data_IF_028632207947
#
_entry.id   IF_028632207947
#
_cell.length_a   1.000
_cell.length_b   1.000
_cell.length_c   1.000
_cell.angle_alpha   90.00
_cell.angle_beta   90.00
_cell.angle_gamma   90.00
#
_symmetry.space_group_name_H-M   'P 1'
#
loop_
_entity.id
_entity.type
_entity.pdbx_description
1 polymer ?
#
# COMPACT_ATOMS: atom_id res chain seq x y z
N UNK A 1 10.89 -14.01 -12.97
CA UNK A 1 11.59 -13.38 -11.64
C UNK A 1 10.73 -11.96 -11.73
N UNK A 2 10.34 -11.58 -11.14
CA UNK A 2 10.07 -9.81 -10.84
C UNK A 2 10.86 -9.26 -10.15
N UNK A 3 11.35 -8.15 -10.35
CA UNK A 3 12.21 -7.24 -9.96
C UNK A 3 11.27 -6.01 -9.19
N UNK A 4 11.60 -5.94 -7.96
CA UNK A 4 11.30 -4.96 -7.41
C UNK A 4 12.32 -4.13 -6.73
N UNK A 5 12.18 -3.10 -7.55
CA UNK A 5 13.52 -1.63 -6.73
C UNK A 5 12.87 -1.01 -6.01
N UNK A 6 13.58 -0.91 -5.20
CA UNK A 6 13.42 -0.32 -3.63
C UNK A 6 14.22 1.27 -2.99
N UNK A 7 13.57 2.02 -2.79
CA UNK A 7 14.42 2.42 -1.62
C UNK A 7 13.86 2.89 -0.29
N UNK A 8 14.75 3.35 0.70
CA UNK A 8 14.42 3.83 2.10
C UNK A 8 14.63 4.98 2.17
N UNK A 9 13.17 6.09 2.20
CA UNK A 9 13.46 7.20 2.48
C UNK A 9 13.49 7.64 3.71
N UNK A 10 13.95 8.87 4.93
CA UNK A 10 13.68 9.67 5.53
C UNK A 10 12.09 9.76 5.41
N UNK A 11 11.14 10.16 6.81
CA UNK A 11 10.09 11.14 6.92
C UNK A 11 10.23 11.27 8.09
N UNK A 12 8.91 12.43 8.48
CA UNK A 12 9.10 12.91 9.85
C UNK A 12 7.82 11.41 10.85
N UNK A 13 7.79 10.44 10.15
CA UNK A 13 7.29 9.44 11.21
C UNK A 13 8.32 8.52 11.15
N UNK A 14 9.55 8.39 10.87
CA UNK A 14 10.58 7.13 10.65
C UNK A 14 11.00 7.21 9.44
N UNK A 15 11.78 5.78 8.92
CA UNK A 15 12.47 5.73 7.58
C UNK A 15 11.40 4.79 6.85
N UNK A 16 11.12 4.85 6.04
CA UNK A 16 9.75 4.49 5.01
C UNK A 16 10.45 3.51 3.63
N UNK A 17 10.43 2.40 3.56
CA UNK A 17 10.69 1.51 2.57
C UNK A 17 9.87 1.86 1.03
N UNK A 18 9.83 2.07 -0.10
CA UNK A 18 9.20 2.35 -1.03
C UNK A 18 9.33 1.39 -2.06
N UNK A 19 9.10 0.19 -2.39
CA UNK A 19 8.91 -0.97 -3.45
C UNK A 19 8.20 -0.71 -4.73
N UNK A 20 8.70 -0.73 -5.88
CA UNK A 20 8.09 -0.95 -6.83
C UNK A 20 8.78 -2.25 -8.02
N UNK A 21 7.57 -2.00 -9.10
CA UNK A 21 8.15 -3.23 -9.93
C UNK A 21 9.01 -2.50 -10.92
N UNK A 22 9.39 -3.07 -11.98
CA UNK A 22 10.08 -2.06 -13.51
C UNK A 22 9.18 -1.25 -14.26
N UNK A 23 8.12 -1.43 -13.94
CA UNK A 23 6.86 -0.47 -14.61
C UNK A 23 6.43 0.46 -13.35
N UNK A 24 7.05 0.68 -12.27
CA UNK A 24 7.07 1.52 -11.39
C UNK A 24 5.93 1.98 -10.59
N UNK A 25 4.98 0.38 -10.47
CA UNK A 25 3.71 0.14 -9.56
C UNK A 25 4.61 -0.11 -8.61
N UNK A 26 4.00 0.44 -7.29
CA UNK A 26 4.25 0.13 -5.84
C UNK A 26 3.23 -1.20 -5.83
N UNK A 27 4.58 -2.22 -5.38
CA UNK A 27 4.40 -3.40 -4.53
C UNK A 27 4.51 -3.30 -2.97
N UNK A 28 5.07 -2.26 -2.63
CA UNK A 28 5.03 -2.29 -1.18
C UNK A 28 6.04 -1.01 -0.52
N UNK A 29 4.88 -0.16 0.32
CA UNK A 29 4.78 0.74 1.23
C UNK A 29 5.47 0.75 2.52
N UNK A 30 6.15 0.34 3.25
CA UNK A 30 6.40 0.16 4.45
C UNK A 30 7.23 0.81 5.37
N UNK A 31 6.83 0.97 6.57
CA UNK A 31 8.18 1.39 8.13
C UNK A 31 8.75 0.23 8.02
N UNK A 32 10.60 1.14 8.55
CA UNK A 32 11.57 0.11 8.24
C UNK A 32 11.19 -0.94 9.80
N UNK A 33 10.50 0.11 11.26
CA UNK A 33 10.34 -0.76 12.40
C UNK A 33 9.42 -2.33 11.81
N UNK A 34 8.55 -2.13 10.66
CA UNK A 34 7.96 -3.13 10.59
C UNK A 34 7.83 -3.90 8.90
N UNK A 35 9.30 -3.49 8.55
CA UNK A 35 10.19 -4.31 7.57
C UNK A 35 10.07 -5.92 7.48
N UNK A 36 10.13 -6.85 8.43
CA UNK A 36 10.27 -8.15 8.86
C UNK A 36 8.32 -8.25 8.15
N UNK A 37 7.44 -8.03 8.60
CA UNK A 37 6.03 -7.90 8.06
C UNK A 37 6.04 -7.52 6.55
N UNK A 38 6.66 -6.55 6.36
CA UNK A 38 6.63 -6.45 4.57
C UNK A 38 7.17 -7.68 3.80
N UNK A 39 8.36 -8.22 4.49
CA UNK A 39 9.08 -9.16 3.62
C UNK A 39 7.98 -10.69 3.69
N UNK A 40 7.17 -10.88 4.40
CA UNK A 40 6.58 -11.68 4.68
C UNK A 40 5.00 -11.71 4.04
N UNK A 41 4.62 -10.52 3.70
CA UNK A 41 3.48 -9.93 2.58
C UNK A 41 4.41 -10.40 1.18
N UNK A 42 5.68 -9.72 0.72
CA UNK A 42 6.28 -9.91 -0.27
C UNK A 42 6.09 -11.46 -0.60
N UNK A 43 6.88 -12.23 0.39
CA UNK A 43 7.26 -13.69 0.21
C UNK A 43 5.60 -14.43 -0.32
N UNK A 44 4.62 -13.93 0.49
CA UNK A 44 2.83 -14.46 0.40
C UNK A 44 2.52 -14.44 -1.18
N UNK A 45 2.76 -12.74 -1.39
CA UNK A 45 2.66 -12.41 -2.73
C UNK A 45 3.17 -13.14 -4.01
N UNK A 46 4.16 -13.00 -4.03
CA UNK A 46 5.01 -13.36 -5.29
C UNK A 46 5.72 -14.70 -5.28
N UNK A 47 5.65 -14.89 -3.70
CA UNK A 47 6.37 -16.07 -3.59
C UNK A 47 8.18 -15.57 -3.39
N UNK A 48 8.33 -16.19 -2.26
CA UNK A 48 10.11 -16.11 -1.57
C UNK A 48 10.89 -15.78 -2.96
N UNK A 49 11.35 -17.17 -3.79
CA UNK A 49 11.80 -17.17 -4.91
C UNK A 49 11.50 -16.56 -6.60
N UNK A 50 10.03 -15.92 -6.47
CA UNK A 50 9.43 -15.16 -7.33
C UNK A 50 10.13 -13.62 -7.94
N UNK A 51 10.95 -13.28 -6.75
CA UNK A 51 11.46 -11.89 -6.85
C UNK A 51 12.48 -11.94 -6.43
N UNK A 52 13.19 -10.10 -7.09
CA UNK A 52 14.66 -10.08 -6.37
C UNK A 52 14.09 -8.55 -6.17
N UNK A 53 14.84 -8.32 -5.19
CA UNK A 53 14.82 -6.70 -4.45
C UNK A 53 16.18 -6.10 -4.65
N UNK A 54 16.35 -4.70 -5.39
CA UNK A 54 17.64 -3.94 -6.04
C UNK A 54 17.11 -2.76 -5.30
N UNK A 55 18.32 -2.72 -4.59
CA UNK A 55 18.59 -1.03 -4.44
C UNK A 55 18.91 -0.11 -6.09
N UNK A 56 17.60 1.07 -5.31
CA UNK A 56 17.36 2.29 -6.73
C UNK A 56 17.48 3.13 -6.33
N UNK A 57 17.53 4.44 -6.66
CA UNK A 57 17.11 5.91 -6.68
C UNK A 57 16.23 6.48 -6.65
N UNK A 58 15.07 6.81 -6.29
CA UNK A 58 13.89 7.32 -6.48
C UNK A 58 13.63 7.01 -7.68
N UNK A 59 12.76 5.50 -7.77
CA UNK A 59 12.51 4.50 -8.83
C UNK A 59 10.98 5.07 -9.74
N UNK A 60 11.26 6.23 -10.60
CA UNK A 60 9.94 6.20 -11.24
C UNK A 60 9.54 7.80 -10.70
N UNK A 61 10.05 8.03 -10.04
CA UNK A 61 9.93 9.74 -8.89
C UNK A 61 8.86 9.21 -7.98
N UNK A 62 8.66 7.97 -7.16
CA UNK A 62 7.50 7.60 -6.42
C UNK A 62 8.34 8.27 -5.19
N UNK A 63 9.55 7.91 -4.56
CA UNK A 63 9.95 8.86 -3.50
C UNK A 63 9.83 10.08 -3.56
N UNK A 64 9.77 11.22 -4.38
CA UNK A 64 10.09 12.48 -4.30
C UNK A 64 8.14 13.02 -4.30
N UNK A 65 7.61 11.83 -4.53
CA UNK A 65 5.86 11.83 -4.41
C UNK A 65 5.29 11.66 -2.98
N UNK A 66 6.08 10.88 -2.68
CA UNK A 66 6.02 10.28 -1.34
C UNK A 66 6.58 11.60 0.21
N UNK A 67 7.84 12.26 -0.64
CA UNK A 67 8.00 13.25 0.07
C UNK A 67 7.43 14.40 0.08
N UNK A 68 6.77 14.85 -1.08
CA UNK A 68 5.73 16.05 -1.60
C UNK A 68 4.35 15.53 -0.36
N UNK A 69 4.01 14.30 -0.61
CA UNK A 69 3.48 14.03 0.88
C UNK A 69 3.36 14.07 1.84
N UNK A 70 4.54 14.14 2.65
CA UNK A 70 4.82 14.73 3.82
C UNK A 70 5.23 15.95 4.18
N UNK A 71 5.33 16.83 2.53
CA UNK A 71 5.56 18.24 2.41
C UNK A 71 4.51 18.61 2.90
N UNK A 72 2.80 17.97 2.78
CA UNK A 72 1.33 18.53 2.92
C UNK A 72 0.62 18.55 1.41
N UNK A 73 1.11 17.92 0.42
CA UNK A 73 0.73 18.04 -0.54
C UNK A 73 -0.20 16.72 -0.43
N UNK A 74 -0.99 16.34 0.17
CA UNK A 74 -1.92 15.23 0.36
C UNK A 74 -2.14 14.31 -0.54
N UNK A 75 -2.85 15.06 -1.73
CA UNK A 75 -3.49 14.78 -2.82
C UNK A 75 -2.12 14.16 -3.77
N UNK A 76 -1.19 14.41 -3.57
CA UNK A 76 -0.01 13.19 -4.61
C UNK A 76 0.10 12.25 -4.42
N UNK A 77 -1.02 11.17 -3.37
CA UNK A 77 -0.55 9.80 -3.42
C UNK A 77 -1.68 9.46 -4.28
N UNK A 78 -2.76 9.88 -4.68
CA UNK A 78 -3.40 8.84 -5.26
C UNK A 78 -3.15 9.08 -6.84
N UNK A 79 -1.97 9.80 -7.00
CA UNK A 79 -1.38 9.91 -8.82
C UNK A 79 -0.76 8.59 -8.38
N UNK A 80 -0.32 8.04 -7.15
CA UNK A 80 0.97 6.79 -7.67
C UNK A 80 -0.08 5.79 -7.85
N UNK A 81 0.66 4.85 -8.62
CA UNK A 81 0.19 3.39 -9.34
C UNK A 81 0.69 2.87 -8.19
N UNK A 82 -0.27 1.50 -8.05
CA UNK A 82 -0.49 0.27 -7.50
C UNK A 82 -0.65 -0.88 -8.12
N UNK A 83 0.26 -1.93 -7.94
CA UNK A 83 0.09 -3.64 -8.08
C UNK A 83 -0.24 -4.30 -7.30
N UNK A 84 -0.90 -4.45 -6.71
CA UNK A 84 -0.54 -5.41 -5.01
C UNK A 84 -1.15 -6.79 -5.95
N UNK A 85 0.16 -7.74 -5.30
CA UNK A 85 -0.41 -9.30 -4.97
C UNK A 85 -1.32 -10.20 -4.32
N UNK A 86 -2.11 -9.65 -3.39
CA UNK A 86 -3.26 -10.59 -2.79
C UNK A 86 -4.32 -11.11 -3.72
N UNK A 87 -5.57 -11.85 -2.61
CA UNK A 87 -6.16 -12.40 -2.87
C UNK A 87 -7.36 -11.21 -4.05
N UNK A 88 -7.90 -11.99 -4.93
CA UNK A 88 -8.98 -11.27 -5.74
C UNK A 88 -9.73 -10.26 -4.36
N UNK A 89 -10.06 -11.01 -3.52
CA UNK A 89 -11.03 -10.40 -2.50
C UNK A 89 -10.20 -8.87 -1.43
N UNK A 90 -8.97 -9.17 -1.10
CA UNK A 90 -7.91 -8.25 -0.79
C UNK A 90 -7.49 -7.22 -1.97
N UNK A 91 -7.58 -7.51 -2.51
CA UNK A 91 -7.19 -6.64 -4.17
C UNK A 91 -8.48 -5.56 -3.88
N UNK A 92 -9.80 -6.13 -3.67
CA UNK A 92 -10.78 -5.18 -4.36
C UNK A 92 -11.21 -4.50 -3.33
N UNK A 93 -10.97 -5.24 -1.84
CA UNK A 93 -10.97 -4.21 -0.40
C UNK A 93 -9.99 -2.97 -0.68
N UNK A 94 -8.65 -3.00 -1.65
CA UNK A 94 -7.66 -1.96 -1.36
C UNK A 94 -7.66 -1.38 -2.35
N UNK A 95 -8.63 -1.51 -3.89
CA UNK A 95 -8.89 -0.75 -5.07
C UNK A 95 -10.00 -0.24 -4.26
N UNK A 96 -11.00 -0.52 -3.28
CA UNK A 96 -11.80 0.33 -3.10
C UNK A 96 -11.61 1.55 -2.03
N UNK A 97 -10.30 0.97 -0.81
CA UNK A 97 -10.19 1.81 -0.40
C UNK A 97 -9.37 3.44 -0.73
N UNK A 98 -9.19 3.04 -2.26
CA UNK A 98 -8.26 4.43 -2.71
C UNK A 98 -9.61 5.50 -3.27
N UNK A 99 -10.68 4.74 -3.83
CA UNK A 99 -11.74 5.51 -3.56
C UNK A 99 -11.99 6.87 -2.52
N UNK A 100 -11.41 6.66 -1.09
CA UNK A 100 -11.74 7.15 0.23
C UNK A 100 -10.76 8.47 -0.17
N UNK A 101 -11.62 9.79 -0.10
CA UNK A 101 -10.71 10.97 -0.03
C UNK A 101 -9.70 11.54 0.75
N UNK A 102 -9.04 12.22 0.57
CA UNK A 102 -8.01 13.12 1.66
C UNK A 102 -9.05 13.51 2.38
N UNK A 103 -8.65 13.36 4.12
CA UNK A 103 -9.65 14.18 5.36
C UNK A 103 -10.85 13.39 5.31
N UNK A 104 -11.69 12.19 5.12
CA UNK A 104 -12.47 11.48 4.87
C UNK A 104 -12.58 10.25 5.25
N UNK A 105 -13.67 9.81 5.94
CA UNK A 105 -13.03 8.38 6.39
C UNK A 105 -14.32 7.58 6.17
N UNK A 106 -14.35 6.39 6.71
CA UNK A 106 -15.57 5.63 5.90
C UNK A 106 -15.09 4.55 7.24
N UNK A 107 -16.50 3.88 7.50
CA UNK A 107 -16.57 2.81 8.07
C UNK A 107 -16.55 1.43 7.84
N UNK A 108 -16.15 0.48 8.30
CA UNK A 108 -15.96 -1.10 7.85
C UNK A 108 -17.05 -1.40 7.43
N UNK A 109 -18.79 -1.51 7.74
CA UNK A 109 -19.81 -1.93 7.38
C UNK A 109 -20.14 -1.07 6.30
N UNK A 110 -19.89 0.07 5.94
CA UNK A 110 -20.05 1.25 5.30
C UNK A 110 -18.65 0.80 3.53
N UNK A 111 -17.97 -0.01 3.91
CA UNK A 111 -16.96 -0.24 3.11
C UNK A 111 -17.33 -1.87 2.72
N UNK A 112 -17.88 -2.81 3.66
CA UNK A 112 -18.21 -4.15 3.46
C UNK A 112 -19.85 -4.00 2.04
N UNK A 113 -20.38 -2.77 2.35
CA UNK A 113 -21.59 -2.54 1.36
C UNK A 113 -21.64 -1.67 0.42
N UNK A 114 -20.81 -1.31 0.41
CA UNK A 114 -19.65 -0.86 -1.06
C UNK A 114 -19.21 -1.90 -1.66
N UNK A 115 -18.20 -2.78 -1.54
CA UNK A 115 -18.16 -4.33 -2.41
C UNK A 115 -19.37 -5.26 -2.32
N UNK A 116 -20.73 -4.75 -2.27
CA UNK A 116 -21.66 -5.56 -2.00
C UNK A 116 -21.95 -7.14 -0.96
N UNK A 117 -20.60 -6.64 -0.05
CA UNK A 117 -20.87 -7.94 0.40
C UNK A 117 -21.42 -7.32 2.37
N UNK A 118 -22.57 -6.90 2.40
CA UNK A 118 -23.25 -6.37 3.39
C UNK A 118 -22.96 -7.89 4.49
N UNK A 119 -23.02 -7.33 6.12
CA UNK A 119 -22.21 -7.77 7.08
C UNK A 119 -20.90 -8.60 6.68
N UNK A 120 -19.99 -8.10 5.84
CA UNK A 120 -18.50 -8.64 6.02
C UNK A 120 -17.61 -7.65 6.81
N UNK A 121 -17.54 -6.52 7.26
CA UNK A 121 -16.97 -5.58 8.08
C UNK A 121 -15.78 -6.86 8.75
N UNK A 122 -15.98 -7.78 9.11
CA UNK A 122 -14.32 -8.17 9.77
C UNK A 122 -13.74 -8.69 8.87
N UNK A 123 -14.37 -9.52 7.54
CA UNK A 123 -13.45 -9.84 6.48
C UNK A 123 -12.79 -8.55 6.19
N UNK A 124 -13.50 -7.02 5.85
CA UNK A 124 -13.17 -6.23 4.98
C UNK A 124 -11.64 -5.58 6.24
N UNK A 125 -11.81 -5.67 7.36
CA UNK A 125 -11.13 -5.61 8.21
C UNK A 125 -9.88 -6.21 8.34
N UNK A 126 -10.20 -7.77 8.90
CA UNK A 126 -8.68 -8.05 8.01
C UNK A 126 -8.30 -7.75 6.58
N UNK A 127 -8.79 -7.82 5.07
CA UNK A 127 -8.11 -7.22 4.29
C UNK A 127 -7.47 -6.05 4.43
N UNK A 128 -7.88 -4.95 5.36
CA UNK A 128 -7.64 -3.77 5.25
C UNK A 128 -6.43 -3.46 5.95
N UNK A 129 -5.98 -4.89 7.46
CA UNK A 129 -4.74 -4.77 8.45
C UNK A 129 -3.87 -5.59 6.77
N UNK A 130 -3.88 -5.91 5.71
CA UNK A 130 -3.64 -6.94 5.13
C UNK A 130 -2.70 -6.27 4.33
N UNK A 131 -3.12 -4.80 3.69
CA UNK A 131 -2.27 -4.08 3.30
C UNK A 131 -0.71 -3.52 3.17
N UNK A 132 -0.48 -4.65 1.67
CA UNK A 132 0.86 -3.98 2.06
C UNK A 132 1.31 -2.57 1.33
N UNK A 133 0.72 -1.39 0.92
CA UNK A 133 1.16 -0.36 0.71
C UNK A 133 0.77 0.75 1.44
N UNK A 134 1.06 0.93 2.66
CA UNK A 134 0.98 1.97 3.54
C UNK A 134 0.85 3.45 2.59
N UNK A 135 -0.38 4.23 3.66
CA UNK A 135 -0.19 5.44 3.30
C UNK A 135 -1.10 5.46 1.52
N UNK A 136 -0.63 5.11 0.34
CA UNK A 136 -1.16 5.16 -0.57
C UNK A 136 -2.11 4.16 -0.92
N UNK A 137 -2.23 3.33 -0.36
CA UNK A 137 -3.41 2.50 -0.09
C UNK A 137 -4.23 3.05 1.34
N UNK A 138 -5.16 4.20 1.30
CA UNK A 138 -5.71 4.38 2.65
C UNK A 138 -6.05 3.72 3.63
N UNK A 139 -5.65 2.61 3.96
CA UNK A 139 -6.14 1.72 5.15
C UNK A 139 -6.41 2.64 6.80
N UNK A 140 -5.81 3.63 6.66
CA UNK A 140 -5.41 4.47 7.86
C UNK A 140 -7.61 5.39 7.76
N UNK A 141 -7.61 5.17 7.14
CA UNK A 141 -9.01 6.05 6.54
C UNK A 141 -9.99 5.21 6.92
N UNK A 142 -9.98 3.74 7.26
CA UNK A 142 -11.47 3.31 7.50
C UNK A 142 -11.27 2.92 9.26
N UNK A 143 -12.83 3.20 10.49
CA UNK A 143 -12.77 3.25 11.14
C UNK A 143 -14.12 2.09 11.70
N UNK A 144 -14.04 1.93 12.78
CA UNK A 144 -15.04 0.72 13.28
C UNK A 144 -16.60 1.44 13.23
#
# INVERSE_FOLDING_TARGET
MLRLLEEKIATPLGPLWVICDEQFRLRAVEWEEYSERMVQLLDIHYRKEGYERISATNPGGLSDKLREYFAGNLSIIDTLPTATGGTPFQREVWKTLRTIPCGQVMHYGQLAEQLGRPGAARAVGAANGSNPISIVVPCHRVIA
#
